data_IF_004532753353
#
_entry.id   IF_004532753353
#
_cell.length_a   1.000
_cell.length_b   1.000
_cell.length_c   1.000
_cell.angle_alpha   90.00
_cell.angle_beta   90.00
_cell.angle_gamma   90.00
#
_symmetry.space_group_name_H-M   'P 1'
#
loop_
_entity.id
_entity.type
_entity.pdbx_description
1 polymer ?
#
# COMPACT_ATOMS: atom_id res chain seq x y z
N UNK A 1 -34.96 -8.11 2.71
CA UNK A 1 -35.60 -7.31 1.50
C UNK A 1 -35.58 -5.72 2.40
N UNK A 2 -34.65 -4.94 2.31
CA UNK A 2 -35.00 -3.89 2.66
C UNK A 2 -35.40 -2.68 1.87
N UNK A 3 -36.48 -2.55 1.71
CA UNK A 3 -37.13 -1.59 0.76
C UNK A 3 -36.40 -0.31 0.68
N UNK A 4 -35.78 0.62 0.35
CA UNK A 4 -34.90 1.74 -0.07
C UNK A 4 -36.40 2.25 0.77
N UNK A 5 -35.89 3.24 1.95
CA UNK A 5 -36.61 3.50 2.75
C UNK A 5 -36.66 5.16 1.46
N UNK A 6 -38.05 5.39 0.80
CA UNK A 6 -38.45 6.36 0.39
C UNK A 6 -39.02 7.53 1.90
N UNK A 7 -38.48 8.09 2.03
CA UNK A 7 -38.72 8.64 3.26
C UNK A 7 -39.42 10.34 3.49
N UNK A 8 -39.83 10.52 1.68
CA UNK A 8 -40.87 11.09 1.12
C UNK A 8 -41.89 11.21 0.62
N UNK A 9 -42.97 10.47 1.32
CA UNK A 9 -44.19 10.49 0.39
C UNK A 9 -44.29 11.88 -0.16
N UNK A 10 -44.56 11.71 -1.82
CA UNK A 10 -44.10 12.76 -2.52
C UNK A 10 -45.81 13.72 -3.05
N UNK A 11 -46.38 13.64 -1.54
CA UNK A 11 -47.78 14.10 -1.51
C UNK A 11 -48.31 14.70 -0.52
N UNK A 12 -47.34 15.66 0.27
CA UNK A 12 -47.86 16.63 0.91
C UNK A 12 -48.67 17.85 1.07
N UNK A 13 -48.65 18.02 -0.23
CA UNK A 13 -49.90 19.37 -0.94
C UNK A 13 -51.05 18.07 -1.93
N UNK A 14 -52.06 18.98 -0.93
CA UNK A 14 -53.57 18.29 -1.62
C UNK A 14 -54.48 19.61 -2.43
N UNK A 15 -54.32 19.62 -4.04
CA UNK A 15 -54.99 20.36 -4.78
C UNK A 15 -56.23 20.85 -4.22
N UNK A 16 -56.86 19.73 -3.72
CA UNK A 16 -58.72 19.53 -3.50
C UNK A 16 -58.59 20.56 -2.53
N UNK A 17 -57.56 20.68 -0.92
CA UNK A 17 -57.25 21.41 -0.16
C UNK A 17 -57.06 22.67 -0.26
N UNK A 18 -56.45 22.82 -1.33
CA UNK A 18 -55.46 24.32 -1.54
C UNK A 18 -54.38 24.12 -0.66
N UNK A 19 -53.57 22.77 0.00
CA UNK A 19 -52.85 22.59 0.80
C UNK A 19 -53.03 23.05 1.80
N UNK A 20 -53.81 22.87 2.50
CA UNK A 20 -54.46 22.99 3.89
C UNK A 20 -53.91 21.66 4.25
N UNK A 21 -53.21 21.70 5.87
CA UNK A 21 -52.00 20.48 6.38
C UNK A 21 -51.11 19.88 5.91
N UNK A 22 -50.69 20.68 4.57
CA UNK A 22 -49.66 20.35 4.31
C UNK A 22 -48.49 20.37 5.35
N UNK A 23 -48.41 21.21 5.97
CA UNK A 23 -47.36 21.65 7.07
C UNK A 23 -47.05 20.81 7.98
N UNK A 24 -48.65 20.19 8.67
CA UNK A 24 -48.70 19.16 9.70
C UNK A 24 -48.02 17.58 8.91
N UNK A 25 -48.52 17.36 8.31
CA UNK A 25 -47.72 16.51 7.50
C UNK A 25 -46.52 16.74 7.15
N UNK A 26 -45.73 17.30 6.62
CA UNK A 26 -44.48 17.61 6.61
C UNK A 26 -43.41 17.75 7.72
N UNK A 27 -44.23 18.27 8.87
CA UNK A 27 -43.38 17.96 9.99
C UNK A 27 -43.79 16.30 11.01
N UNK A 28 -45.05 15.82 10.50
CA UNK A 28 -45.11 14.36 10.80
C UNK A 28 -44.21 13.47 9.99
N UNK A 29 -43.70 13.56 8.93
CA UNK A 29 -42.79 13.36 8.12
C UNK A 29 -41.32 12.94 8.58
N UNK A 30 -40.90 14.39 9.38
CA UNK A 30 -40.04 14.76 9.78
C UNK A 30 -39.63 14.27 11.02
N UNK A 31 -40.05 14.00 11.94
CA UNK A 31 -40.66 13.52 13.39
C UNK A 31 -40.10 11.72 13.15
N UNK A 32 -40.76 11.46 11.85
CA UNK A 32 -40.97 9.97 11.40
C UNK A 32 -39.40 9.26 11.25
N UNK A 33 -38.70 10.57 10.19
CA UNK A 33 -36.91 10.58 9.98
C UNK A 33 -36.90 10.69 11.00
N UNK A 34 -36.69 11.79 12.30
CA UNK A 34 -35.96 11.35 13.06
C UNK A 34 -35.97 10.15 14.40
N UNK A 35 -37.21 9.94 14.33
CA UNK A 35 -37.30 8.37 15.33
C UNK A 35 -36.31 7.57 14.22
N UNK A 36 -36.50 7.13 12.85
CA UNK A 36 -35.70 6.40 12.00
C UNK A 36 -34.54 6.87 12.27
N UNK A 37 -33.97 7.98 12.51
CA UNK A 37 -32.23 8.12 12.74
C UNK A 37 -32.23 7.57 14.12
N UNK A 38 -33.08 8.11 15.08
CA UNK A 38 -32.49 7.47 16.54
C UNK A 38 -32.53 5.64 16.16
N UNK A 39 -33.26 4.95 15.55
CA UNK A 39 -33.66 3.69 16.31
C UNK A 39 -32.59 3.08 14.92
N UNK A 40 -32.01 3.74 13.68
CA UNK A 40 -31.27 2.66 12.72
C UNK A 40 -29.92 3.34 12.71
N UNK A 41 -29.15 4.69 14.28
CA UNK A 41 -28.31 4.98 14.49
C UNK A 41 -27.49 4.75 15.43
N UNK A 42 -27.31 3.23 16.00
CA UNK A 42 -26.13 2.61 16.74
C UNK A 42 -25.01 3.58 16.48
N UNK A 43 -23.85 3.46 17.76
CA UNK A 43 -23.13 3.57 17.71
C UNK A 43 -22.17 2.49 17.12
N UNK A 44 -21.59 2.78 16.21
CA UNK A 44 -20.77 2.49 15.87
C UNK A 44 -19.28 2.24 16.00
N UNK A 45 -18.30 1.41 15.81
CA UNK A 45 -17.36 0.95 16.36
C UNK A 45 -16.24 2.07 15.67
N UNK A 46 -15.48 3.18 16.58
CA UNK A 46 -14.72 3.80 15.60
C UNK A 46 -12.93 3.11 16.25
N UNK A 47 -12.27 3.13 14.57
CA UNK A 47 -10.98 2.73 14.36
C UNK A 47 -10.26 3.76 13.68
N UNK A 48 -8.97 3.33 14.03
CA UNK A 48 -7.82 4.09 13.08
C UNK A 48 -6.87 2.88 12.59
N UNK A 49 -6.45 3.05 11.44
CA UNK A 49 -5.85 2.19 10.58
C UNK A 49 -4.85 2.73 9.86
N UNK A 50 -3.41 2.72 10.19
CA UNK A 50 -1.86 3.52 9.12
C UNK A 50 -1.67 2.05 8.55
N UNK A 51 -1.33 2.98 6.93
CA UNK A 51 -1.08 2.30 5.81
C UNK A 51 -0.10 2.37 5.01
N UNK A 52 0.99 1.86 5.51
CA UNK A 52 2.47 2.43 4.28
C UNK A 52 2.23 2.01 3.06
N UNK A 53 2.44 2.61 1.91
CA UNK A 53 2.61 2.22 0.99
C UNK A 53 3.30 0.92 0.20
N UNK A 54 4.74 1.07 1.35
CA UNK A 54 5.78 0.71 0.89
C UNK A 54 5.63 -1.13 1.48
N UNK A 55 4.22 -1.18 2.32
CA UNK A 55 3.46 -2.53 2.48
C UNK A 55 2.89 -2.81 1.54
N UNK A 56 1.91 -1.95 1.40
CA UNK A 56 0.30 -2.14 0.23
C UNK A 56 1.05 -2.24 -0.66
N UNK A 57 1.61 -1.61 -1.36
CA UNK A 57 1.92 -1.73 -3.00
C UNK A 57 3.41 -1.22 -3.01
N UNK A 58 4.58 -1.65 -2.76
CA UNK A 58 5.95 -1.16 -2.90
C UNK A 58 6.30 -0.67 -4.37
N UNK A 59 5.77 -1.05 -5.60
CA UNK A 59 5.60 -1.01 -7.08
C UNK A 59 5.44 0.15 -6.98
N UNK A 60 3.84 0.17 -6.79
CA UNK A 60 3.66 1.86 -6.52
C UNK A 60 4.41 2.61 -6.34
N UNK A 61 5.36 3.10 -4.82
CA UNK A 61 5.91 3.58 -4.21
C UNK A 61 7.57 3.66 -5.15
N UNK A 62 7.95 2.59 -5.64
CA UNK A 62 8.72 3.14 -6.51
C UNK A 62 8.71 3.81 -7.75
N UNK A 63 7.50 3.38 -7.94
CA UNK A 63 6.79 4.39 -9.34
C UNK A 63 6.77 5.77 -8.99
N UNK A 64 5.97 5.84 -8.06
CA UNK A 64 5.88 7.40 -7.45
C UNK A 64 7.27 8.26 -7.03
N UNK A 65 8.47 7.38 -6.92
CA UNK A 65 9.59 7.76 -6.59
C UNK A 65 10.01 8.49 -7.86
N UNK A 66 9.92 8.19 -9.13
CA UNK A 66 10.05 8.02 -10.60
C UNK A 66 9.39 9.43 -11.13
N UNK A 67 8.17 9.31 -10.86
CA UNK A 67 7.48 9.87 -11.23
C UNK A 67 6.75 10.98 -10.81
N UNK A 68 6.41 10.93 -9.54
CA UNK A 68 5.84 11.77 -8.43
C UNK A 68 4.44 11.77 -8.37
N UNK A 69 3.72 10.57 -8.91
CA UNK A 69 2.47 9.97 -9.26
C UNK A 69 2.12 8.43 -9.19
N UNK A 70 1.15 8.22 -7.88
CA UNK A 70 0.70 6.89 -8.10
C UNK A 70 -0.66 6.39 -7.73
N UNK A 71 -0.99 5.76 -8.10
CA UNK A 71 -2.70 4.92 -7.91
C UNK A 71 -2.40 4.09 -6.91
N UNK A 72 -2.70 3.96 -5.71
CA UNK A 72 -2.94 3.10 -4.55
C UNK A 72 -4.12 2.03 -4.03
N UNK A 73 -4.43 1.05 -4.49
CA UNK A 73 -5.54 0.48 -3.83
C UNK A 73 -6.03 0.06 -3.13
N UNK A 74 -6.51 0.53 -1.93
CA UNK A 74 -7.12 -0.33 -0.71
C UNK A 74 -8.16 -1.50 -0.90
N UNK A 75 -7.55 -3.06 -0.48
CA UNK A 75 -8.40 -3.84 -0.53
C UNK A 75 -8.95 -4.50 0.88
N UNK A 76 -9.85 -5.73 0.83
CA UNK A 76 -10.58 -5.68 1.56
C UNK A 76 -9.78 -6.71 3.08
N UNK A 77 -8.76 -7.25 2.42
CA UNK A 77 -8.10 -8.26 2.94
C UNK A 77 -7.04 -7.16 4.24
N UNK A 78 -6.83 -6.04 3.98
CA UNK A 78 -5.87 -5.63 4.75
C UNK A 78 -6.60 -4.93 6.37
N UNK A 79 -8.11 -4.71 6.07
CA UNK A 79 -8.85 -4.36 7.29
C UNK A 79 -9.51 -5.94 7.22
N UNK A 80 -9.70 -6.79 6.98
CA UNK A 80 -10.30 -8.19 7.56
C UNK A 80 -9.11 -8.88 8.40
N UNK A 81 -7.28 -8.76 8.15
CA UNK A 81 -6.43 -9.15 8.86
C UNK A 81 -6.28 -8.47 10.41
N UNK A 82 -6.98 -7.64 11.32
CA UNK A 82 -7.01 -6.64 11.63
C UNK A 82 -7.76 -6.82 12.57
N UNK A 83 -9.34 -6.74 12.06
CA UNK A 83 -10.79 -7.18 12.57
C UNK A 83 -11.67 -8.34 11.46
N UNK A 84 -11.71 -9.67 11.69
CA UNK A 84 -12.45 -10.35 10.73
C UNK A 84 -13.93 -9.83 11.52
N UNK A 85 -14.65 -10.04 10.25
CA UNK A 85 -15.83 -9.79 10.16
C UNK A 85 -16.75 -8.10 10.41
N UNK A 86 -15.70 -7.32 11.04
CA UNK A 86 -16.48 -5.88 10.17
C UNK A 86 -16.48 -5.82 8.62
N UNK A 87 -17.97 -5.04 8.68
CA UNK A 87 -18.77 -4.65 7.75
C UNK A 87 -19.02 -3.63 7.59
N UNK A 88 -19.44 -2.51 6.53
CA UNK A 88 -19.88 -1.00 6.46
C UNK A 88 -18.97 -0.38 6.86
N UNK A 89 -17.53 -0.37 6.64
CA UNK A 89 -16.52 0.37 6.96
C UNK A 89 -16.40 1.64 6.32
N UNK A 90 -16.77 2.73 7.02
CA UNK A 90 -16.96 4.08 6.18
C UNK A 90 -15.93 5.48 6.74
N UNK A 91 -15.09 6.16 6.10
CA UNK A 91 -14.27 6.74 6.24
C UNK A 91 -15.03 8.05 7.30
N UNK A 92 -14.46 8.38 8.03
CA UNK A 92 -14.37 9.44 9.09
C UNK A 92 -13.41 11.11 8.81
N UNK A 93 -12.13 10.37 8.33
CA UNK A 93 -11.26 11.25 8.21
C UNK A 93 -9.67 10.54 7.75
N UNK A 94 -9.23 11.09 6.79
CA UNK A 94 -8.18 10.16 5.96
C UNK A 94 -7.26 11.70 5.94
N UNK A 95 -5.89 11.20 6.64
CA UNK A 95 -4.87 12.52 6.90
C UNK A 95 -3.42 11.98 6.29
N UNK A 96 -2.48 12.16 5.31
CA UNK A 96 -1.66 11.78 4.90
C UNK A 96 -0.22 12.35 5.62
N UNK A 97 0.64 11.46 5.74
CA UNK A 97 2.14 11.45 6.15
C UNK A 97 3.17 11.12 5.43
N UNK A 98 4.32 11.74 4.95
CA UNK A 98 5.18 11.77 3.82
C UNK A 98 6.46 11.97 4.54
N UNK A 99 7.18 11.19 5.10
CA UNK A 99 8.62 11.12 5.70
C UNK A 99 9.84 11.38 4.59
N UNK A 100 10.07 13.16 5.09
CA UNK A 100 10.88 13.18 4.06
C UNK A 100 11.80 14.27 4.76
N UNK A 101 13.20 14.56 4.46
CA UNK A 101 13.96 15.53 5.07
C UNK A 101 13.57 16.74 4.26
N UNK A 102 12.40 17.44 4.60
CA UNK A 102 12.38 19.13 4.07
C UNK A 102 13.18 20.31 4.74
N UNK A 103 13.57 21.37 4.48
CA UNK A 103 14.72 22.17 5.04
C UNK A 103 13.22 22.84 5.45
N UNK A 104 13.86 23.64 6.55
CA UNK A 104 13.04 24.98 7.72
C UNK A 104 12.20 25.87 6.58
N UNK A 105 10.26 25.55 6.71
CA UNK A 105 9.51 26.12 6.50
C UNK A 105 9.52 25.77 4.78
N UNK A 106 10.55 24.62 4.16
CA UNK A 106 9.69 24.34 3.34
C UNK A 106 8.70 23.10 3.11
N UNK A 107 7.77 23.54 2.44
CA UNK A 107 6.17 22.43 2.51
C UNK A 107 6.32 21.24 1.43
N UNK A 108 5.35 20.51 1.71
CA UNK A 108 5.56 19.38 1.15
C UNK A 108 4.15 19.24 0.42
N UNK A 109 3.98 19.65 -1.14
CA UNK A 109 3.28 19.75 -1.78
C UNK A 109 2.75 18.73 -2.51
N UNK A 110 1.82 17.89 -1.49
CA UNK A 110 0.87 16.87 -2.25
C UNK A 110 -0.28 16.36 -2.12
N UNK A 111 -1.29 16.08 -3.21
CA UNK A 111 -2.40 15.99 -3.54
C UNK A 111 -2.73 14.72 -3.77
N UNK A 112 -3.43 14.25 -2.89
CA UNK A 112 -4.43 13.58 -2.26
C UNK A 112 -5.82 12.91 -2.97
N UNK A 113 -6.16 12.19 -4.25
CA UNK A 113 -7.29 12.61 -4.60
C UNK A 113 -7.97 10.89 -4.57
N UNK A 114 -9.13 10.76 -3.99
CA UNK A 114 -10.20 9.70 -4.18
C UNK A 114 -11.03 9.29 -5.29
N UNK A 115 -10.80 8.50 -6.29
CA UNK A 115 -11.01 8.24 -7.79
C UNK A 115 -11.91 7.24 -7.73
N UNK A 116 -12.16 6.46 -6.45
CA UNK A 116 -13.24 5.10 -6.22
C UNK A 116 -13.48 4.55 -5.24
N UNK A 117 -14.39 4.16 -4.32
CA UNK A 117 -14.99 4.00 -3.26
C UNK A 117 -15.70 2.58 -3.22
N UNK A 118 -15.80 2.29 -2.27
CA UNK A 118 -16.83 0.92 -2.32
C UNK A 118 -17.03 0.11 -0.67
N UNK A 119 -17.91 0.14 -0.61
CA UNK A 119 -18.25 -0.54 1.26
C UNK A 119 -18.81 -1.65 1.13
N UNK A 120 -18.55 -2.95 1.80
CA UNK A 120 -19.24 -4.13 1.98
C UNK A 120 -21.03 -3.57 2.94
N UNK A 121 -21.45 -4.07 1.79
CA UNK A 121 -22.64 -3.46 2.76
C UNK A 121 -23.73 -4.53 3.15
N UNK A 122 -23.03 -6.02 2.83
CA UNK A 122 -23.83 -6.99 3.47
C UNK A 122 -23.38 -7.34 4.70
N UNK A 123 -24.30 -7.86 5.89
CA UNK A 123 -23.34 -8.33 6.92
C UNK A 123 -23.29 -10.15 6.62
N UNK A 124 -23.90 -10.54 5.94
CA UNK A 124 -24.06 -12.12 5.64
C UNK A 124 -23.18 -12.17 3.87
N UNK A 125 -22.70 -13.29 3.81
CA UNK A 125 -21.87 -13.96 2.78
C UNK A 125 -22.86 -14.11 1.93
N UNK A 126 -23.06 -13.49 0.62
CA UNK A 126 -24.33 -14.25 -0.67
C UNK A 126 -23.66 -15.60 -1.16
N UNK A 127 -24.38 -16.48 -1.92
CA UNK A 127 -24.06 -17.33 -3.06
C UNK A 127 -22.56 -18.08 -2.04
N UNK A 128 -22.62 -17.90 -1.15
CA UNK A 128 -21.19 -18.86 -0.91
C UNK A 128 -19.86 -18.42 -1.23
N UNK A 129 -19.63 -17.76 -1.28
CA UNK A 129 -18.17 -16.90 -1.80
C UNK A 129 -18.26 -15.49 -0.95
N UNK A 130 -16.93 -15.37 -0.38
CA UNK A 130 -16.47 -14.21 0.71
C UNK A 130 -16.75 -12.95 -0.35
N UNK A 131 -15.74 -13.24 -1.28
CA UNK A 131 -15.55 -12.27 -2.11
C UNK A 131 -16.37 -11.47 -3.51
N UNK A 132 -17.62 -12.19 -3.07
CA UNK A 132 -18.76 -12.34 -4.09
C UNK A 132 -18.91 -9.85 -4.67
N UNK A 133 -18.99 -9.89 -5.73
CA UNK A 133 -19.23 -8.36 -5.96
C UNK A 133 -20.53 -7.31 -5.48
N UNK A 134 -21.41 -8.91 -5.23
CA UNK A 134 -23.13 -8.59 -4.84
C UNK A 134 -22.86 -7.78 -3.37
N UNK A 135 -21.89 -8.46 -2.28
CA UNK A 135 -21.46 -8.26 -1.13
C UNK A 135 -21.46 -6.47 -0.93
N UNK A 136 -20.93 -5.94 -1.91
CA UNK A 136 -20.33 -4.73 -2.27
C UNK A 136 -21.19 -3.91 -2.90
N UNK A 137 -21.13 -2.64 -2.20
CA UNK A 137 -21.65 -1.46 -3.13
C UNK A 137 -20.98 -0.15 -2.98
N UNK A 138 -20.68 0.45 -4.78
CA UNK A 138 -20.13 1.89 -4.66
C UNK A 138 -21.12 2.81 -4.54
N UNK A 139 -20.65 3.38 -3.05
CA UNK A 139 -21.72 4.31 -2.53
C UNK A 139 -20.87 5.59 -3.59
N UNK A 140 -21.57 6.61 -3.71
CA UNK A 140 -21.64 7.93 -4.93
C UNK A 140 -21.47 8.87 -3.57
N UNK A 141 -20.25 8.89 -2.97
CA UNK A 141 -19.56 10.43 -1.69
C UNK A 141 -18.77 10.50 -1.53
N UNK A 142 -17.79 11.70 -1.94
CA UNK A 142 -17.99 12.45 -1.41
C UNK A 142 -18.05 13.77 -2.03
N UNK A 143 -19.20 15.03 -1.30
CA UNK A 143 -18.77 16.31 -2.05
C UNK A 143 -17.31 16.91 -2.11
N UNK A 144 -16.28 15.98 -1.53
CA UNK A 144 -14.99 16.82 -1.61
C UNK A 144 -14.07 15.38 -1.99
N UNK A 145 -13.61 15.03 -3.52
CA UNK A 145 -12.89 13.94 -3.56
C UNK A 145 -11.32 14.83 -3.33
N UNK A 146 -10.54 15.12 -2.67
CA UNK A 146 -8.97 16.00 -2.99
C UNK A 146 -8.73 16.55 -1.70
N UNK A 147 -8.01 16.12 -1.23
CA UNK A 147 -7.23 16.99 -0.14
C UNK A 147 -5.79 17.23 -0.41
N UNK A 148 -4.91 18.48 -0.20
CA UNK A 148 -4.12 18.85 -0.42
C UNK A 148 -3.17 18.85 0.95
N UNK A 149 -2.05 18.90 0.44
CA UNK A 149 -0.54 18.81 2.23
C UNK A 149 0.01 19.63 2.22
N UNK A 150 0.86 20.31 3.33
CA UNK A 150 1.37 21.16 3.42
C UNK A 150 2.49 21.44 3.63
N UNK A 151 2.66 20.24 5.25
CA UNK A 151 3.29 20.12 6.49
C UNK A 151 4.14 18.83 5.91
N UNK A 152 3.42 17.88 5.46
CA UNK A 152 3.68 16.39 5.16
C UNK A 152 3.67 15.69 6.55
N UNK A 153 2.77 16.05 6.86
CA UNK A 153 2.80 14.84 8.62
C UNK A 153 1.71 15.62 9.48
N UNK A 154 0.73 13.79 8.94
CA UNK A 154 -0.55 14.00 9.74
C UNK A 154 -1.81 15.26 8.80
N UNK A 155 -1.55 15.36 7.48
CA UNK A 155 -2.08 16.60 7.31
C UNK A 155 -3.55 15.91 6.41
N UNK A 156 -4.86 16.44 7.24
CA UNK A 156 -6.17 16.18 6.54
C UNK A 156 -6.47 16.99 5.61
N UNK A 157 -5.89 18.00 5.15
CA UNK A 157 -6.30 18.74 3.79
C UNK A 157 -7.36 20.15 4.84
N UNK A 158 -6.80 20.36 6.23
CA UNK A 158 -7.84 21.49 6.86
C UNK A 158 -6.85 22.18 7.60
N UNK A 159 -6.84 23.20 8.07
CA UNK A 159 -6.37 23.43 9.21
C UNK A 159 -6.41 23.28 10.61
N UNK A 160 -7.86 23.01 10.88
CA UNK A 160 -8.09 22.11 12.00
C UNK A 160 -9.40 21.19 11.46
N UNK A 161 -8.88 19.71 11.83
CA UNK A 161 -10.13 18.22 11.62
C UNK A 161 -10.76 18.68 12.29
N UNK A 162 -11.87 19.24 12.47
CA UNK A 162 -13.47 18.97 13.82
C UNK A 162 -14.36 18.63 13.12
N UNK A 163 -14.15 17.28 14.46
CA UNK A 163 -15.82 16.57 13.84
C UNK A 163 -16.28 17.19 14.45
N UNK A 164 -17.06 18.16 14.81
CA UNK A 164 -17.93 18.43 15.37
C UNK A 164 -18.82 20.33 14.37
N UNK A 165 -17.58 20.10 13.02
CA UNK A 165 -18.33 20.86 12.30
C UNK A 165 -19.57 20.60 11.49
N UNK A 166 -20.62 21.90 11.57
CA UNK A 166 -21.73 21.42 10.23
C UNK A 166 -21.44 20.39 9.00
N UNK A 167 -20.27 20.93 8.27
CA UNK A 167 -19.36 20.02 6.81
C UNK A 167 -19.09 18.87 7.02
N UNK A 168 -19.00 17.87 6.24
CA UNK A 168 -18.90 16.73 6.48
C UNK A 168 -17.27 17.31 6.30
N UNK A 169 -16.34 16.35 6.72
CA UNK A 169 -14.54 16.10 6.54
C UNK A 169 -14.85 15.56 4.87
N UNK A 170 -13.32 16.24 4.83
CA UNK A 170 -13.01 15.47 3.30
C UNK A 170 -13.06 13.87 3.33
N UNK A 171 -13.37 13.31 2.29
CA UNK A 171 -13.88 12.15 1.92
C UNK A 171 -14.56 11.39 3.54
N UNK A 172 -15.10 11.90 4.53
CA UNK A 172 -16.31 11.54 5.06
C UNK A 172 -17.74 10.78 4.51
N UNK A 173 -17.66 9.27 4.86
CA UNK A 173 -18.60 9.29 4.55
C UNK A 173 -18.22 8.08 3.36
N UNK A 174 -17.21 7.98 2.59
CA UNK A 174 -16.75 6.88 1.24
C UNK A 174 -16.89 6.00 2.22
N UNK A 175 -16.02 4.88 1.28
CA UNK A 175 -16.27 3.28 1.93
C UNK A 175 -14.71 3.45 2.03
N UNK A 176 -13.99 1.96 2.77
CA UNK A 176 -12.75 2.46 3.38
C UNK A 176 -11.93 1.97 1.74
N UNK A 177 -12.83 0.62 1.29
CA UNK A 177 -12.41 0.36 0.11
C UNK A 177 -12.12 1.09 -1.04
N UNK A 178 -11.02 2.04 -0.82
CA UNK A 178 -10.92 2.80 -2.14
C UNK A 178 -10.16 2.95 -2.92
N UNK A 179 -9.71 3.59 -4.37
CA UNK A 179 -8.58 4.00 -5.22
C UNK A 179 -8.39 5.39 -4.54
N UNK A 180 -6.59 5.56 -4.17
CA UNK A 180 -6.23 6.99 -3.90
C UNK A 180 -5.25 7.00 -5.26
N UNK A 181 -5.53 8.47 -6.04
CA UNK A 181 -4.35 9.08 -6.14
C UNK A 181 -3.45 9.92 -5.77
N UNK A 182 -2.41 9.86 -5.61
CA UNK A 182 -1.26 10.53 -4.77
C UNK A 182 -0.55 11.15 -5.83
N UNK A 183 -0.45 12.63 -6.06
CA UNK A 183 0.48 13.24 -6.72
C UNK A 183 1.27 14.48 -6.00
N UNK A 184 2.55 14.29 -6.28
CA UNK A 184 3.49 14.90 -5.16
C UNK A 184 4.23 15.16 -6.60
N UNK A 185 3.96 16.69 -7.14
CA UNK A 185 4.84 16.84 -8.64
C UNK A 185 5.97 17.37 -8.18
N UNK A 186 7.17 17.30 -8.96
CA UNK A 186 8.57 17.17 -8.63
C UNK A 186 8.99 18.79 -8.77
N UNK A 187 8.10 19.61 -10.22
CA UNK A 187 8.78 20.69 -10.15
C UNK A 187 8.26 21.91 -9.14
N UNK A 188 7.27 21.49 -8.03
CA UNK A 188 6.73 21.96 -7.31
C UNK A 188 7.19 21.66 -5.66
N UNK A 189 8.37 20.70 -5.84
CA UNK A 189 8.32 19.97 -4.20
C UNK A 189 10.13 20.19 -4.62
N UNK A 190 10.85 20.89 -3.49
CA UNK A 190 12.53 21.81 -3.41
C UNK A 190 13.61 20.41 -2.92
N UNK A 191 12.71 19.36 -2.44
CA UNK A 191 13.63 17.70 -1.50
C UNK A 191 13.29 16.91 -2.57
N UNK A 192 14.29 15.90 -2.78
CA UNK A 192 14.53 15.43 -3.66
C UNK A 192 13.27 14.07 -3.32
N UNK A 193 12.19 13.38 -3.86
CA UNK A 193 10.99 12.64 -4.06
C UNK A 193 12.03 11.56 -3.83
N UNK A 194 12.57 11.04 -4.76
CA UNK A 194 13.57 9.49 -4.19
C UNK A 194 14.09 9.47 -3.20
N UNK A 195 14.16 10.46 -1.88
CA UNK A 195 15.04 9.82 -0.97
C UNK A 195 13.83 9.73 -0.07
N UNK A 196 12.23 10.11 -0.38
CA UNK A 196 11.12 9.56 0.35
C UNK A 196 11.44 8.15 1.02
N UNK A 197 10.84 7.93 1.90
CA UNK A 197 10.93 6.47 2.94
C UNK A 197 9.58 6.09 2.44
N UNK A 198 8.53 6.50 2.43
CA UNK A 198 7.15 6.03 2.33
C UNK A 198 6.22 7.15 2.46
N UNK A 199 4.46 6.66 1.77
CA UNK A 199 3.70 7.31 2.06
C UNK A 199 2.57 6.69 3.13
N UNK A 200 2.44 7.26 4.13
CA UNK A 200 1.74 6.98 5.06
C UNK A 200 0.41 7.62 5.35
N UNK A 201 -0.86 6.59 4.59
CA UNK A 201 -1.99 7.30 5.23
C UNK A 201 -2.71 6.73 6.73
N UNK A 202 -3.41 7.69 7.30
CA UNK A 202 -3.77 7.46 8.64
C UNK A 202 -5.51 7.70 8.36
N UNK A 203 -6.22 6.27 8.25
CA UNK A 203 -7.57 6.28 7.99
C UNK A 203 -8.07 6.17 9.17
N UNK A 204 -9.06 6.77 9.48
CA UNK A 204 -10.11 6.96 10.76
C UNK A 204 -11.36 6.77 9.84
N UNK A 205 -12.13 5.54 10.59
CA UNK A 205 -12.79 4.88 10.36
C UNK A 205 -14.22 4.00 11.23
N UNK A 206 -15.64 4.55 10.79
CA UNK A 206 -16.53 3.81 11.19
C UNK A 206 -16.86 1.92 10.58
N UNK A 207 -17.15 1.24 11.69
CA UNK A 207 -17.43 0.02 11.23
C UNK A 207 -18.64 -0.78 12.11
N UNK A 208 -19.19 -1.91 11.38
CA UNK A 208 -20.08 -2.63 12.14
C UNK A 208 -20.15 -4.29 12.22
N UNK A 209 -19.80 -4.77 13.19
CA UNK A 209 -19.52 -5.75 13.53
C UNK A 209 -20.62 -7.38 13.39
N UNK A 210 -20.39 -8.21 12.44
CA UNK A 210 -21.24 -9.44 12.38
C UNK A 210 -20.42 -10.61 12.89
N UNK A 211 -20.82 -11.58 13.58
CA UNK A 211 -20.21 -13.13 14.37
C UNK A 211 -20.01 -13.55 13.09
N UNK A 212 -21.09 -13.83 12.34
CA UNK A 212 -20.83 -15.06 11.22
C UNK A 212 -19.84 -14.24 9.83
N UNK A 213 -19.81 -13.28 10.24
CA UNK A 213 -19.05 -13.23 9.10
C UNK A 213 -17.42 -13.04 8.64
N UNK A 214 -17.28 -12.66 10.60
CA UNK A 214 -16.00 -13.36 11.35
C UNK A 214 -15.64 -14.96 10.70
N UNK A 215 -16.23 -15.50 11.15
CA UNK A 215 -15.78 -16.98 10.57
C UNK A 215 -15.51 -17.16 9.02
N UNK A 216 -16.27 -16.56 7.90
CA UNK A 216 -16.38 -16.91 6.91
C UNK A 216 -15.15 -15.83 6.31
N UNK A 217 -14.81 -14.95 6.91
CA UNK A 217 -13.34 -14.18 6.28
C UNK A 217 -12.52 -15.10 6.65
N UNK A 218 -12.40 -16.01 7.70
CA UNK A 218 -11.31 -16.53 8.97
C UNK A 218 -11.29 -17.60 7.84
N UNK A 219 -12.65 -18.23 7.54
CA UNK A 219 -12.14 -19.37 6.29
C UNK A 219 -11.65 -19.13 5.07
N UNK A 220 -11.84 -17.92 4.35
CA UNK A 220 -11.25 -17.60 3.42
C UNK A 220 -10.14 -17.12 3.19
N UNK A 221 -9.39 -16.41 4.15
CA UNK A 221 -7.96 -16.56 4.34
C UNK A 221 -7.21 -17.01 5.34
N UNK A 222 -7.98 -18.74 5.56
CA UNK A 222 -7.40 -19.66 6.11
C UNK A 222 -6.98 -20.74 5.01
N UNK A 223 -7.90 -20.70 3.71
CA UNK A 223 -7.62 -21.68 2.59
C UNK A 223 -6.60 -20.68 1.42
N UNK A 224 -7.18 -19.26 1.58
CA UNK A 224 -5.89 -18.32 0.74
C UNK A 224 -4.93 -17.30 1.82
N UNK A 225 -4.44 -17.44 2.54
CA UNK A 225 -3.83 -16.41 3.06
C UNK A 225 -2.90 -15.10 2.07
N UNK A 226 -3.80 -13.68 2.91
CA UNK A 226 -3.55 -12.71 2.20
C UNK A 226 -2.03 -12.47 2.11
N UNK A 227 -1.31 -12.26 0.63
CA UNK A 227 0.03 -11.93 0.39
C UNK A 227 0.25 -10.50 1.46
N UNK A 228 1.51 -10.82 2.02
CA UNK A 228 2.19 -9.70 3.16
C UNK A 228 3.24 -9.23 2.23
N UNK A 229 3.97 -8.59 2.29
CA UNK A 229 4.99 -7.48 1.47
C UNK A 229 5.62 -6.52 2.44
N UNK A 230 7.32 -6.62 2.19
CA UNK A 230 8.34 -5.99 2.98
C UNK A 230 8.89 -5.12 1.70
N UNK A 231 9.12 -4.27 1.94
CA UNK A 231 10.29 -3.43 0.63
C UNK A 231 11.76 -3.22 1.18
N UNK A 232 12.15 -3.73 1.34
CA UNK A 232 13.61 -3.46 1.70
C UNK A 232 14.62 -2.51 1.26
N UNK A 233 15.32 -1.98 1.42
CA UNK A 233 16.34 -0.84 0.64
C UNK A 233 17.83 -1.42 1.43
N UNK A 234 18.23 -2.04 0.07
CA UNK A 234 19.73 -2.51 0.67
C UNK A 234 20.80 -1.69 1.30
N UNK A 235 20.79 -0.34 0.59
CA UNK A 235 21.53 0.56 1.15
C UNK A 235 21.26 1.32 2.81
N UNK A 236 20.13 1.55 2.70
CA UNK A 236 19.70 2.22 3.94
C UNK A 236 20.08 1.44 5.21
N UNK A 237 19.13 -0.04 4.74
CA UNK A 237 19.27 -0.55 6.11
C UNK A 237 20.44 -1.89 6.30
N UNK A 238 21.32 -2.39 5.87
CA UNK A 238 22.44 -2.64 5.24
C UNK A 238 23.84 -2.20 4.73
N UNK A 239 23.58 -1.04 5.48
CA UNK A 239 24.79 0.18 5.35
C UNK A 239 26.43 -0.43 5.56
N UNK A 240 26.08 -1.49 5.88
CA UNK A 240 27.98 -2.33 6.10
C UNK A 240 28.07 -3.24 4.90
N UNK A 241 26.70 -3.60 4.37
CA UNK A 241 27.22 -5.04 3.13
C UNK A 241 26.79 -4.30 1.83
N UNK A 242 26.44 -2.67 2.08
CA UNK A 242 26.23 -1.93 1.13
C UNK A 242 27.80 -1.46 0.53
N UNK A 243 28.71 -0.64 2.17
CA UNK A 243 29.62 -0.14 1.89
C UNK A 243 30.92 -1.71 1.35
N UNK A 244 30.70 -2.40 1.97
CA UNK A 244 31.78 -3.97 1.08
C UNK A 244 31.47 -4.44 -0.22
N UNK A 245 30.26 -3.80 -0.99
CA UNK A 245 29.70 -4.00 -2.12
C UNK A 245 30.49 -2.99 -3.12
N UNK A 246 30.39 -1.88 -2.55
CA UNK A 246 31.17 -0.96 -3.41
C UNK A 246 32.25 -0.67 -3.00
N UNK A 247 33.25 -1.64 -2.20
CA UNK A 247 34.72 -1.61 -2.01
C UNK A 247 35.45 -2.20 -3.28
N UNK A 248 36.29 -1.06 -3.88
CA UNK A 248 37.37 -1.85 -4.61
C UNK A 248 38.20 -2.78 -4.07
N UNK A 249 37.98 -4.31 -4.61
CA UNK A 249 38.92 -5.38 -4.39
C UNK A 249 40.54 -5.49 -5.33
N UNK A 250 41.35 -5.80 -4.73
CA UNK A 250 42.79 -6.13 -4.97
C UNK A 250 43.25 -6.60 -6.47
N UNK A 251 41.56 -7.22 -7.08
CA UNK A 251 41.54 -7.98 -8.39
C UNK A 251 40.49 -7.53 -9.36
N UNK A 252 40.52 -6.49 -10.71
CA UNK A 252 39.71 -6.26 -11.02
C UNK A 252 38.64 -7.81 -11.83
N UNK A 253 38.62 -8.94 -11.15
CA UNK A 253 38.30 -10.47 -12.26
C UNK A 253 37.47 -10.49 -10.96
N UNK A 254 36.96 -9.79 -9.83
CA UNK A 254 35.80 -10.09 -8.93
C UNK A 254 35.11 -10.07 -8.77
N UNK A 255 33.28 -10.75 -9.17
CA UNK A 255 32.41 -10.04 -8.56
C UNK A 255 31.74 -9.46 -7.38
N UNK A 256 30.85 -7.99 -7.42
CA UNK A 256 30.95 -7.56 -6.92
C UNK A 256 29.39 -8.45 -5.66
N UNK A 257 29.79 -8.77 -4.75
CA UNK A 257 28.64 -9.45 -3.67
C UNK A 257 28.31 -8.86 -2.91
N UNK A 258 27.21 -8.66 -2.32
CA UNK A 258 26.21 -7.86 -1.07
C UNK A 258 25.90 -9.20 -0.65
N UNK A 259 25.90 -9.35 0.52
CA UNK A 259 25.02 -10.26 1.66
C UNK A 259 24.22 -9.35 2.38
N UNK A 260 22.85 -10.49 2.58
CA UNK A 260 21.66 -9.39 2.43
C UNK A 260 21.24 -10.63 3.70
N UNK A 261 21.63 -10.76 5.05
CA UNK A 261 20.76 -11.09 5.95
C UNK A 261 19.67 -10.89 6.11
N UNK A 262 18.54 -12.20 5.44
CA UNK A 262 17.03 -11.97 6.09
C UNK A 262 16.93 -12.83 7.48
N UNK A 263 16.62 -11.73 8.56
CA UNK A 263 16.21 -12.41 9.70
C UNK A 263 15.02 -11.94 10.14
N UNK A 264 14.22 -12.57 11.06
CA UNK A 264 12.51 -12.70 11.31
C UNK A 264 12.55 -11.64 11.34
N UNK A 265 13.44 -10.47 12.80
CA UNK A 265 13.28 -9.15 13.56
C UNK A 265 12.65 -8.14 12.38
N UNK A 266 13.33 -8.45 10.86
CA UNK A 266 12.88 -7.66 9.80
C UNK A 266 11.95 -7.36 9.46
N UNK A 267 10.85 -8.71 9.76
CA UNK A 267 9.79 -8.61 8.99
C UNK A 267 8.72 -8.13 10.00
N UNK A 268 7.49 -7.01 9.45
CA UNK A 268 6.18 -6.55 10.82
C UNK A 268 5.14 -7.30 11.09
N UNK A 269 4.45 -7.55 12.12
CA UNK A 269 3.50 -8.21 12.19
C UNK A 269 3.48 -9.75 11.92
N UNK A 270 4.21 -10.68 12.24
CA UNK A 270 4.86 -11.88 12.49
C UNK A 270 4.27 -12.28 14.34
N UNK A 271 3.55 -12.99 14.06
CA UNK A 271 3.22 -12.94 15.85
C UNK A 271 4.45 -14.38 15.98
N UNK A 272 5.23 -14.26 17.24
CA UNK A 272 5.90 -15.43 18.17
C UNK A 272 5.47 -17.10 17.68
N UNK A 273 4.51 -17.08 17.55
CA UNK A 273 3.96 -18.91 17.34
C UNK A 273 4.03 -18.78 15.72
N UNK A 274 4.53 -18.08 14.82
CA UNK A 274 4.76 -18.90 13.54
C UNK A 274 6.18 -18.29 12.64
N UNK A 275 6.53 -19.32 12.07
CA UNK A 275 7.57 -18.93 11.51
C UNK A 275 7.20 -17.85 9.72
N UNK A 276 8.29 -17.01 9.35
CA UNK A 276 8.28 -16.55 8.07
C UNK A 276 8.68 -17.09 7.31
N UNK A 277 8.19 -17.27 5.97
CA UNK A 277 8.21 -17.87 4.50
C UNK A 277 8.43 -17.09 3.81
N UNK A 278 9.62 -16.25 2.91
CA UNK A 278 9.92 -16.05 1.83
C UNK A 278 8.69 -16.53 0.51
N UNK A 279 7.61 -15.97 0.30
CA UNK A 279 7.22 -16.69 -1.24
C UNK A 279 7.83 -16.39 -2.34
N UNK A 280 7.88 -14.95 -2.81
CA UNK A 280 8.79 -14.38 -3.85
C UNK A 280 9.36 -13.49 -3.52
N UNK A 281 10.56 -13.11 -4.46
CA UNK A 281 11.15 -11.95 -4.07
C UNK A 281 11.24 -11.02 -5.72
N UNK A 282 11.37 -9.55 -5.63
CA UNK A 282 11.72 -8.90 -6.85
C UNK A 282 13.03 -7.76 -7.04
N UNK A 283 14.02 -7.49 -7.53
CA UNK A 283 14.92 -6.60 -7.73
C UNK A 283 14.71 -5.19 -8.01
N UNK A 284 15.08 -4.11 -7.47
CA UNK A 284 15.12 -3.14 -8.29
C UNK A 284 16.29 -2.58 -8.17
N UNK A 285 16.99 -1.73 -9.32
CA UNK A 285 18.54 -1.38 -8.77
C UNK A 285 17.80 0.28 -9.10
N UNK A 286 18.02 1.16 -8.83
CA UNK A 286 18.31 2.49 -8.83
C UNK A 286 19.27 3.66 -9.23
N UNK A 287 19.29 4.52 -9.91
CA UNK A 287 21.02 5.06 -10.48
C UNK A 287 20.36 6.92 -10.21
N UNK A 288 20.98 7.41 -10.12
CA UNK A 288 21.46 8.80 -9.33
C UNK A 288 21.38 9.49 -11.28
N UNK A 289 20.84 10.89 -11.66
CA UNK A 289 21.34 11.54 -12.40
C UNK A 289 20.30 11.42 -13.70
N UNK A 290 21.22 10.41 -15.17
CA UNK A 290 20.55 10.15 -16.46
C UNK A 290 19.24 9.42 -16.04
N UNK A 291 18.45 9.30 -17.04
CA UNK A 291 17.36 8.29 -17.52
C UNK A 291 18.37 6.92 -18.08
N UNK A 292 18.73 6.22 -17.07
CA UNK A 292 20.06 5.07 -18.07
C UNK A 292 19.57 3.95 -18.66
N UNK A 293 17.90 3.33 -18.13
CA UNK A 293 16.87 2.06 -18.66
C UNK A 293 16.48 3.24 -19.83
N UNK A 294 16.67 2.53 -21.37
CA UNK A 294 16.38 3.08 -22.36
C UNK A 294 16.20 2.51 -23.52
N UNK A 295 16.95 1.40 -23.79
CA UNK A 295 16.84 0.35 -24.74
C UNK A 295 18.15 -0.80 -24.74
N UNK A 296 18.71 -0.25 -23.87
CA UNK A 296 20.22 -1.24 -23.58
C UNK A 296 21.28 -1.30 -22.75
N UNK A 297 20.67 -0.78 -21.32
CA UNK A 297 21.16 -0.82 -20.32
C UNK A 297 20.79 -1.95 -19.34
N UNK A 298 20.80 -2.89 -19.47
CA UNK A 298 20.19 -4.09 -18.54
C UNK A 298 21.45 -4.54 -17.73
N UNK A 299 21.02 -4.00 -16.64
CA UNK A 299 21.90 -4.67 -15.67
C UNK A 299 21.53 -6.26 -15.23
N UNK A 300 22.67 -7.64 -15.49
CA UNK A 300 22.45 -9.02 -15.21
C UNK A 300 22.42 -8.89 -13.98
N UNK A 301 22.73 -9.41 -12.61
CA UNK A 301 22.42 -10.08 -11.41
C UNK A 301 22.35 -11.62 -11.45
N UNK A 302 23.17 -12.09 -9.98
CA UNK A 302 22.78 -13.15 -9.42
C UNK A 302 22.31 -13.18 -8.24
N UNK A 303 21.11 -14.09 -8.15
CA UNK A 303 20.98 -14.42 -6.55
C UNK A 303 20.95 -15.79 -6.32
N UNK A 304 21.95 -15.74 -5.07
CA UNK A 304 22.52 -17.52 -4.61
C UNK A 304 21.46 -17.14 -3.08
N UNK A 305 21.39 -18.51 -2.90
CA UNK A 305 19.87 -18.29 -1.93
C UNK A 305 20.89 -19.15 -0.52
N UNK A 306 20.08 -19.33 0.63
CA UNK A 306 20.12 -20.17 1.54
C UNK A 306 20.84 -21.38 1.41
N UNK A 307 21.99 -22.42 1.35
CA UNK A 307 21.63 -23.87 1.18
C UNK A 307 20.95 -24.38 -0.31
N UNK A 308 21.05 -23.32 -1.42
CA UNK A 308 21.16 -23.69 -2.70
C UNK A 308 21.78 -22.97 -3.70
N UNK A 309 22.78 -24.29 -4.31
CA UNK A 309 23.64 -24.21 -5.15
C UNK A 309 23.61 -23.52 -6.15
N UNK A 310 22.22 -23.45 -6.72
CA UNK A 310 21.55 -22.41 -8.12
C UNK A 310 21.15 -21.51 -7.50
N UNK A 311 21.68 -20.57 -8.49
CA UNK A 311 21.93 -19.09 -8.59
C UNK A 311 20.73 -19.07 -9.56
N UNK A 312 20.27 -17.76 -9.63
CA UNK A 312 18.87 -17.33 -10.18
C UNK A 312 19.74 -15.43 -10.57
N UNK A 313 20.48 -16.43 -12.02
CA UNK A 313 20.25 -15.05 -12.67
C UNK A 313 19.03 -14.51 -13.32
N UNK A 314 19.15 -13.00 -13.04
CA UNK A 314 18.15 -11.94 -13.53
C UNK A 314 18.54 -11.14 -14.30
N UNK A 315 17.68 -10.21 -15.39
CA UNK A 315 18.29 -8.72 -15.97
C UNK A 315 17.08 -7.88 -15.70
N UNK A 316 17.46 -6.71 -15.20
CA UNK A 316 16.90 -5.51 -14.70
C UNK A 316 16.52 -4.70 -15.85
N UNK A 317 15.48 -4.92 -16.33
CA UNK A 317 14.60 -3.88 -17.23
C UNK A 317 14.25 -2.62 -16.65
N UNK A 318 13.58 -1.78 -17.93
CA UNK A 318 13.26 -0.98 -17.29
C UNK A 318 11.77 -0.49 -16.74
N UNK A 319 12.40 0.13 -15.32
CA UNK A 319 10.98 0.50 -14.62
C UNK A 319 10.51 1.94 -14.24
N UNK A 320 9.59 2.39 -14.77
CA UNK A 320 8.33 1.75 -15.58
C UNK A 320 8.35 1.50 -16.60
N UNK A 321 7.93 0.88 -17.14
CA UNK A 321 7.70 0.39 -18.39
C UNK A 321 7.62 1.46 -19.13
N UNK A 322 6.62 2.10 -18.77
CA UNK A 322 5.53 2.88 -19.95
C UNK A 322 6.13 4.46 -19.72
N UNK A 323 7.17 4.71 -19.53
CA UNK A 323 8.38 6.41 -19.04
C UNK A 323 8.53 6.44 -20.31
N UNK A 324 8.15 7.41 -20.98
CA UNK A 324 8.47 7.84 -22.12
C UNK A 324 9.63 8.78 -21.98
N UNK A 325 10.93 8.38 -22.52
CA UNK A 325 12.18 9.38 -21.95
C UNK A 325 13.07 8.85 -21.23
N UNK A 326 13.01 7.48 -21.10
CA UNK A 326 13.79 6.56 -20.18
C UNK A 326 13.27 6.37 -18.62
N UNK A 327 14.09 5.57 -18.17
CA UNK A 327 13.28 5.69 -16.30
C UNK A 327 14.95 5.53 -15.64
N UNK A 328 15.26 5.64 -14.39
CA UNK A 328 16.30 6.03 -13.82
C UNK A 328 16.23 4.34 -12.71
N UNK A 329 15.09 3.90 -12.74
CA UNK A 329 15.08 2.36 -12.15
C UNK A 329 14.78 1.18 -13.28
N UNK A 330 15.38 0.04 -12.69
CA UNK A 330 15.51 -0.87 -13.91
C UNK A 330 14.77 -2.20 -12.68
N UNK A 331 13.85 -2.93 -12.84
CA UNK A 331 13.30 -4.00 -12.41
C UNK A 331 13.65 -5.45 -12.80
N UNK A 332 13.80 -6.54 -12.07
CA UNK A 332 14.26 -7.93 -12.30
C UNK A 332 12.60 -8.74 -12.51
N UNK A 333 12.32 -9.44 -13.45
CA UNK A 333 11.27 -10.37 -13.37
C UNK A 333 10.95 -10.48 -11.75
N UNK A 334 9.67 -10.83 -11.40
CA UNK A 334 8.87 -11.41 -10.26
C UNK A 334 9.45 -12.91 -9.85
N UNK A 335 10.69 -13.79 -9.13
CA UNK A 335 10.58 -14.67 -8.64
C UNK A 335 9.93 -15.53 -7.27
N UNK A 336 9.01 -16.25 -7.68
CA UNK A 336 8.26 -17.47 -6.74
C UNK A 336 9.56 -18.27 -6.27
N UNK A 337 9.37 -18.08 -4.82
CA UNK A 337 9.93 -19.35 -4.34
C UNK A 337 9.34 -20.75 -4.08
N UNK A 338 9.90 -22.03 -4.52
CA UNK A 338 9.35 -22.88 -4.60
C UNK A 338 9.15 -23.51 -2.62
N UNK A 339 8.30 -24.60 -2.24
CA UNK A 339 8.20 -24.36 -1.07
C UNK A 339 9.34 -24.52 0.10
N UNK A 340 10.40 -25.52 -0.53
CA UNK A 340 11.88 -25.87 0.06
C UNK A 340 12.65 -24.89 0.08
N UNK A 341 12.54 -23.71 -0.13
CA UNK A 341 13.66 -22.56 -0.66
C UNK A 341 12.97 -21.54 0.10
N UNK A 342 12.00 -21.33 0.73
CA UNK A 342 11.41 -20.28 1.59
C UNK A 342 11.70 -19.54 2.94
N UNK A 343 12.70 -20.62 3.24
CA UNK A 343 13.34 -20.35 4.72
C UNK A 343 14.12 -18.82 4.29
N UNK A 344 14.20 -18.43 5.72
CA UNK A 344 15.25 -17.15 5.67
C UNK A 344 16.77 -17.61 5.90
N UNK A 345 17.47 -16.69 5.69
CA UNK A 345 19.31 -16.69 5.56
C UNK A 345 19.74 -15.43 5.25
N UNK A 346 21.10 -15.94 4.74
CA UNK A 346 22.11 -14.93 4.08
C UNK A 346 21.70 -15.53 2.39
N UNK A 347 21.07 -14.36 2.09
CA UNK A 347 21.17 -14.48 0.48
C UNK A 347 22.64 -13.63 0.24
N UNK A 348 22.45 -13.67 -1.21
CA UNK A 348 23.88 -13.28 -1.73
C UNK A 348 23.47 -12.85 -3.29
N UNK A 349 23.84 -11.55 -2.98
CA UNK A 349 23.40 -10.56 -4.81
C UNK A 349 24.85 -10.74 -5.27
N UNK A 350 25.30 -10.86 -6.18
CA UNK A 350 25.83 -11.10 -7.14
C UNK A 350 26.27 -10.20 -8.71
N UNK A 351 27.09 -9.47 -8.98
CA UNK A 351 26.98 -9.18 -10.15
C UNK A 351 28.29 -9.17 -10.65
N UNK A 352 28.17 -10.01 -11.79
CA UNK A 352 29.70 -10.35 -12.49
C UNK A 352 30.56 -8.91 -13.42
N UNK A 353 31.89 -8.92 -13.66
CA UNK A 353 32.82 -7.98 -14.11
C UNK A 353 32.21 -8.27 -15.88
N UNK A 354 31.92 -9.18 -16.00
CA UNK A 354 31.16 -9.01 -17.56
C UNK A 354 29.91 -8.47 -17.97
N UNK A 355 28.70 -8.88 -16.62
CA UNK A 355 27.46 -8.62 -17.17
C UNK A 355 27.49 -6.45 -17.10
N UNK A 356 28.56 -6.10 -15.68
CA UNK A 356 29.18 -4.69 -15.71
C UNK A 356 29.73 -4.26 -16.73
N UNK A 357 30.42 -4.78 -17.58
CA UNK A 357 30.75 -3.91 -19.04
C UNK A 357 30.04 -4.22 -20.08
N UNK A 358 28.93 -4.32 -19.86
CA UNK A 358 27.63 -4.34 -20.74
C UNK A 358 26.67 -2.95 -20.20
N UNK A 359 27.10 -2.06 -19.60
CA UNK A 359 26.43 -1.43 -19.01
C UNK A 359 26.97 0.01 -19.64
N UNK A 360 25.74 0.94 -19.14
CA UNK A 360 26.66 2.52 -20.14
C UNK A 360 27.91 2.95 -19.22
N UNK A 361 28.91 3.14 -19.85
CA UNK A 361 30.02 3.47 -19.26
C UNK A 361 29.99 4.96 -18.11
N UNK A 362 29.01 5.57 -18.03
CA UNK A 362 28.02 6.95 -17.25
C UNK A 362 28.02 5.71 -15.92
N UNK A 363 27.75 4.70 -15.85
CA UNK A 363 27.27 3.53 -14.50
C UNK A 363 28.58 3.00 -13.84
N UNK A 364 29.58 2.78 -14.05
CA UNK A 364 30.76 1.83 -13.98
C UNK A 364 32.19 2.41 -14.00
N UNK A 365 33.01 2.42 -12.98
CA UNK A 365 34.52 2.57 -13.20
C UNK A 365 34.72 1.01 -13.33
N UNK A 366 35.36 1.43 -14.82
CA UNK A 366 35.57 0.08 -15.33
C UNK A 366 34.56 -0.74 -15.72
N UNK A 367 35.17 -1.83 -15.08
CA UNK A 367 34.37 -3.06 -15.15
C UNK A 367 33.64 -3.52 -13.43
N UNK A 368 33.06 -2.39 -12.76
CA UNK A 368 32.46 -2.47 -11.93
C UNK A 368 31.78 -1.17 -11.69
N UNK A 369 30.40 -1.50 -10.83
CA UNK A 369 29.07 -0.53 -10.32
C UNK A 369 29.90 0.14 -9.73
N UNK A 370 29.67 1.66 -10.05
CA UNK A 370 30.31 3.04 -8.90
C UNK A 370 29.36 3.39 -8.30
N UNK A 371 29.90 4.94 -7.96
CA UNK A 371 28.51 5.38 -6.65
C UNK A 371 27.26 6.14 -7.39
N UNK A 372 27.34 6.19 -8.59
CA UNK A 372 25.83 6.08 -9.51
C UNK A 372 25.00 5.28 -9.25
N UNK A 373 25.06 3.92 -8.48
CA UNK A 373 24.37 3.27 -8.01
C UNK A 373 23.12 3.71 -6.40
N UNK A 374 22.26 4.26 -6.52
CA UNK A 374 21.68 5.35 -5.63
C UNK A 374 21.32 3.92 -4.49
N UNK A 375 20.72 2.55 -4.80
CA UNK A 375 19.75 1.65 -4.03
C UNK A 375 20.00 0.55 -4.96
N UNK A 376 19.44 -0.55 -3.86
CA UNK A 376 18.72 -1.65 -4.62
C UNK A 376 17.86 -1.96 -3.84
N UNK A 377 16.77 -1.87 -4.05
CA UNK A 377 15.18 -2.44 -3.42
C UNK A 377 15.30 -3.71 -3.76
N UNK A 378 14.85 -4.41 -2.48
CA UNK A 378 14.46 -5.83 -2.80
C UNK A 378 12.95 -6.02 -2.02
N UNK A 379 11.63 -5.97 -2.74
CA UNK A 379 10.61 -6.32 -2.39
C UNK A 379 10.14 -7.56 -2.08
N UNK A 380 10.07 -7.91 -0.90
CA UNK A 380 9.74 -9.28 -0.95
C UNK A 380 7.96 -9.50 -0.54
N UNK A 381 7.25 -11.00 -0.71
CA UNK A 381 6.87 -11.45 0.22
C UNK A 381 6.69 -12.19 0.68
N UNK A 382 5.78 -12.60 1.52
CA UNK A 382 6.35 -14.02 2.73
C UNK A 382 4.98 -13.99 3.21
N UNK A 383 4.71 -15.43 3.49
CA UNK A 383 3.52 -15.46 4.79
C UNK A 383 4.11 -16.24 5.89
N UNK A 384 2.89 -16.75 6.24
CA UNK A 384 3.09 -16.88 8.12
C UNK A 384 2.80 -18.39 7.85
N UNK A 385 3.98 -19.49 8.29
CA UNK A 385 3.74 -21.04 8.50
C UNK A 385 4.00 -21.24 9.89
N UNK A 386 3.04 -22.42 10.19
CA UNK A 386 2.49 -22.85 11.78
C UNK A 386 4.50 -22.93 12.20
N UNK A 387 4.83 -22.61 12.88
CA UNK A 387 6.63 -23.76 13.93
C UNK A 387 5.72 -24.56 13.75
N UNK A 388 7.01 -25.49 13.31
CA UNK A 388 6.15 -26.93 13.73
C UNK A 388 7.16 -26.80 14.98
N UNK A 389 5.80 -27.65 15.70
CA UNK A 389 5.98 -28.44 17.78
C UNK A 389 7.88 -29.06 17.09
N UNK A 390 8.50 -28.54 17.71
CA UNK A 390 9.81 -29.51 17.98
C UNK A 390 9.02 -29.91 19.08
N UNK A 391 8.48 -31.48 18.73
CA UNK A 391 8.41 -32.79 19.64
C UNK A 391 9.37 -33.03 20.78
N UNK A 392 9.32 -32.17 21.88
CA UNK A 392 10.16 -32.88 22.98
C UNK A 392 10.32 -34.57 23.25
N UNK A 393 10.72 -34.80 22.10
CA UNK A 393 11.09 -36.46 22.06
C UNK A 393 11.74 -36.83 23.60
N UNK A 394 10.26 -37.41 24.17
CA UNK A 394 10.68 -38.34 25.55
C UNK A 394 11.54 -39.57 25.25
#
# INVERSE_FOLDING_TARGET
MARRATGYPLGAWDSLKQGLLAGERLQHDLRRLETAFLEQTPREAELVKHVSLAEVAPEQLMQFRETGTCDVELKEELFDLDYPGHYFRRIKSVAITIPTVSGPYAGVSCTLMLSNTNVRSKAQVSNSSYTDPTNFRTDLVPVTTVIATSGGANDAGLFEPNLHDERYLPFEGAGVLSTYKVELPAANNRFDIGAMSDVILHIRYTARQEGSLAGAATAHYHAGPPVRRRLFSLRSELPVEWARFMMVPSSNDVSQQLSIPLTPEMFPYAPVTKKIALTSYTLYARWNGKKHYSAGGELAVTMARPGVALEDSRTLNPYPLDSVGGCSTGASDKVDLPQNERDLGTWTLSVSPTAVSQIDDELRTGSRLDDTLQDIYLPCEYGLVDAIEVGDGS
#
